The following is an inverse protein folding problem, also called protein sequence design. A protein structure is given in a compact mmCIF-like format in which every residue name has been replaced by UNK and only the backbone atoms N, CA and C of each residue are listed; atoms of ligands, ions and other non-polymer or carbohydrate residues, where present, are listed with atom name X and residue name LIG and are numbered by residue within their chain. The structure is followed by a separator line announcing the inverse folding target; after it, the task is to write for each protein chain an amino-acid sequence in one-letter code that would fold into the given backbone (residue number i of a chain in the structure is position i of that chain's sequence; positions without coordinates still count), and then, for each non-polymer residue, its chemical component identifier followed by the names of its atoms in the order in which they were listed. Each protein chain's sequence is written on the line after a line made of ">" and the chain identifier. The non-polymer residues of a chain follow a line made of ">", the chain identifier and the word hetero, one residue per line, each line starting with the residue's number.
data_IF_577294451787
#
_entry.id   IF_577294451787
#
_cell.length_a   1.000
_cell.length_b   1.000
_cell.length_c   1.000
_cell.angle_alpha   90.00
_cell.angle_beta   90.00
_cell.angle_gamma   90.00
#
_symmetry.space_group_name_H-M   'P 1'
#
loop_
_entity.id
_entity.type
_entity.pdbx_description
1 polymer ?
#
# COMPACT_ATOMS: atom_id res chain seq x y z
N UNK A 1 49.38 3.01 38.33
CA UNK A 1 48.20 2.03 38.58
C UNK A 1 47.48 2.50 38.16
N UNK A 2 46.97 3.89 38.79
CA UNK A 2 45.35 4.72 38.77
C UNK A 2 45.70 5.37 37.36
N UNK A 3 46.55 5.67 36.54
CA UNK A 3 46.57 6.49 35.69
C UNK A 3 46.18 5.82 34.66
N UNK A 4 46.72 4.36 34.41
CA UNK A 4 45.87 3.44 32.96
C UNK A 4 44.56 2.58 33.78
N UNK A 5 44.31 2.78 34.56
CA UNK A 5 42.82 2.56 35.24
C UNK A 5 41.83 3.65 34.59
N UNK A 6 42.20 4.80 34.92
CA UNK A 6 41.50 6.17 34.39
C UNK A 6 41.55 6.18 32.66
N UNK A 7 42.70 6.03 32.16
CA UNK A 7 42.51 5.69 30.55
C UNK A 7 41.87 5.16 30.25
N UNK A 8 41.74 3.13 30.91
CA UNK A 8 40.67 2.49 30.14
C UNK A 8 39.32 2.92 30.46
N UNK A 9 38.95 3.68 31.45
CA UNK A 9 37.69 4.10 31.73
C UNK A 9 37.04 5.11 31.06
N UNK A 10 37.93 5.95 30.60
CA UNK A 10 37.86 7.06 29.38
C UNK A 10 37.49 6.45 27.90
N UNK A 11 38.33 5.48 27.43
CA UNK A 11 37.60 4.64 26.58
C UNK A 11 36.77 3.86 26.48
N UNK A 12 35.63 3.56 27.69
CA UNK A 12 34.33 2.62 27.71
C UNK A 12 33.60 3.94 27.21
N UNK A 13 33.35 5.06 27.45
CA UNK A 13 33.00 6.24 27.75
C UNK A 13 32.60 6.77 26.18
N UNK A 14 33.11 5.96 24.94
CA UNK A 14 32.85 6.24 23.57
C UNK A 14 31.32 6.10 23.43
N UNK A 15 30.77 6.83 23.65
CA UNK A 15 28.99 7.30 23.35
C UNK A 15 29.24 6.60 21.92
N UNK A 16 28.78 5.57 21.11
CA UNK A 16 28.22 4.95 20.27
C UNK A 16 27.73 6.28 19.68
N UNK A 17 28.09 7.15 18.62
CA UNK A 17 27.22 7.97 17.89
C UNK A 17 26.82 6.68 16.40
N UNK A 18 25.39 7.24 16.92
CA UNK A 18 24.72 5.81 15.81
C UNK A 18 24.56 7.28 14.69
N UNK A 19 25.29 7.13 13.57
CA UNK A 19 24.65 8.14 12.25
C UNK A 19 23.56 7.14 11.51
N UNK A 20 22.49 8.18 11.78
CA UNK A 20 21.80 7.14 10.58
C UNK A 20 21.10 7.63 9.36
N UNK A 21 20.58 6.77 8.33
CA UNK A 21 20.81 7.57 7.36
C UNK A 21 19.23 8.57 6.83
N UNK A 22 19.65 9.42 6.02
CA UNK A 22 18.54 9.88 5.74
C UNK A 22 17.12 9.35 5.51
N UNK A 23 17.52 8.24 4.48
CA UNK A 23 15.89 7.16 3.84
C UNK A 23 15.20 6.41 5.39
N UNK A 24 16.13 6.57 6.21
CA UNK A 24 15.48 6.01 7.37
C UNK A 24 14.89 6.85 8.50
N UNK A 25 15.00 8.37 8.30
CA UNK A 25 14.53 9.12 9.21
C UNK A 25 13.47 10.43 8.38
N UNK A 26 13.43 9.55 7.18
CA UNK A 26 12.67 10.81 5.91
C UNK A 26 11.89 9.74 5.36
N UNK A 27 10.67 10.13 4.51
CA UNK A 27 9.77 9.72 3.30
C UNK A 27 9.95 11.01 2.54
N UNK A 28 9.82 10.97 1.35
CA UNK A 28 9.69 11.87 -0.05
C UNK A 28 7.90 12.07 -0.25
N UNK A 29 7.90 13.21 0.16
CA UNK A 29 6.46 13.92 0.01
C UNK A 29 5.86 13.23 -1.18
N UNK A 30 4.76 13.51 -1.61
CA UNK A 30 4.13 12.74 -2.80
C UNK A 30 4.62 11.09 -2.84
N UNK A 31 5.11 10.42 -2.65
CA UNK A 31 5.53 9.17 -2.72
C UNK A 31 4.81 8.43 -2.05
N UNK A 32 3.61 8.06 -2.05
CA UNK A 32 2.44 7.09 -1.35
C UNK A 32 2.51 6.28 -2.00
N UNK A 33 2.19 4.99 -1.31
CA UNK A 33 1.13 3.92 -1.46
C UNK A 33 -0.39 4.07 -1.77
N UNK A 34 -1.03 4.29 -2.85
CA UNK A 34 -2.66 4.53 -2.33
C UNK A 34 -3.64 3.44 -2.61
N UNK A 35 -4.62 3.06 -1.72
CA UNK A 35 -5.43 1.85 -1.33
C UNK A 35 -6.21 2.29 -2.43
N UNK A 36 -6.56 1.28 -3.53
CA UNK A 36 -7.72 0.55 -4.55
C UNK A 36 -8.88 -0.09 -3.77
N UNK A 37 -9.97 0.45 -3.94
CA UNK A 37 -11.17 -0.27 -3.68
C UNK A 37 -12.12 -0.26 -5.38
N UNK A 38 -12.74 -1.58 -4.92
CA UNK A 38 -13.56 -2.14 -6.13
C UNK A 38 -15.09 -2.98 -5.59
N UNK A 39 -15.96 -2.72 -6.43
CA UNK A 39 -17.02 -3.80 -6.16
C UNK A 39 -17.11 -4.65 -7.09
N UNK A 40 -17.43 -6.18 -6.60
CA UNK A 40 -17.27 -7.10 -7.82
C UNK A 40 -18.27 -8.53 -7.68
N UNK A 41 -18.21 -9.40 -8.64
CA UNK A 41 -18.92 -10.11 -7.96
C UNK A 41 -17.86 -11.67 -8.56
N UNK A 42 -18.33 -12.80 -7.74
CA UNK A 42 -17.36 -13.96 -7.77
C UNK A 42 -18.13 -14.95 -8.36
N UNK A 43 -18.05 -15.63 -8.98
CA UNK A 43 -18.66 -16.87 -9.42
C UNK A 43 -17.82 -18.10 -9.70
N UNK A 44 -18.48 -19.53 -9.64
CA UNK A 44 -17.78 -20.77 -10.01
C UNK A 44 -17.80 -21.40 -8.43
N UNK A 45 -18.31 -20.81 -7.80
CA UNK A 45 -18.27 -21.22 -5.89
C UNK A 45 -19.30 -22.68 -6.18
N UNK A 46 -18.69 -23.44 -5.22
CA UNK A 46 -20.20 -24.77 -4.98
C UNK A 46 -20.77 -24.89 -3.97
N UNK A 47 -21.79 -24.04 -4.50
CA UNK A 47 -22.96 -23.94 -3.76
C UNK A 47 -22.40 -22.70 -2.02
N UNK A 48 -21.53 -22.14 -1.98
CA UNK A 48 -20.86 -21.90 -0.60
C UNK A 48 -20.95 -20.13 -1.02
N UNK A 49 -21.72 -19.40 -2.18
CA UNK A 49 -22.26 -18.26 -2.49
C UNK A 49 -23.07 -17.71 -1.54
N UNK A 50 -23.70 -16.12 -2.16
CA UNK A 50 -24.86 -15.89 -1.28
C UNK A 50 -25.68 -16.01 -1.37
N UNK A 51 -26.90 -15.77 -0.09
CA UNK A 51 -28.24 -16.35 -0.23
C UNK A 51 -28.93 -15.20 -0.28
N UNK A 52 -29.74 -15.50 -1.68
CA UNK A 52 -30.66 -14.32 -2.21
C UNK A 52 -31.64 -13.49 -0.87
N UNK A 53 -32.04 -14.16 -0.07
CA UNK A 53 -33.16 -13.68 1.21
C UNK A 53 -32.22 -13.08 2.06
N UNK A 54 -30.97 -12.69 2.19
CA UNK A 54 -30.48 -11.81 2.98
C UNK A 54 -29.22 -10.88 2.31
N UNK A 55 -28.85 -11.01 1.45
CA UNK A 55 -28.10 -10.24 0.31
C UNK A 55 -28.79 -9.77 -1.28
N UNK A 56 -29.55 -8.99 -0.76
CA UNK A 56 -30.23 -8.20 -2.27
C UNK A 56 -29.52 -7.46 -2.67
N UNK A 57 -28.39 -7.29 -2.89
CA UNK A 57 -27.37 -6.10 -3.31
C UNK A 57 -26.57 -7.51 -4.63
N UNK A 58 -26.50 -8.46 -3.96
CA UNK A 58 -25.91 -9.74 -5.11
C UNK A 58 -26.60 -9.45 -6.27
N UNK A 59 -27.81 -10.03 -5.50
CA UNK A 59 -29.39 -10.22 -7.19
C UNK A 59 -29.03 -9.18 -8.09
N UNK A 60 -29.08 -8.01 -7.27
CA UNK A 60 -29.50 -6.67 -8.29
C UNK A 60 -27.86 -6.32 -8.96
N UNK A 61 -26.86 -6.92 -8.61
CA UNK A 61 -25.48 -6.67 -8.75
C UNK A 61 -25.40 -7.45 -10.10
N UNK A 62 -25.71 -8.55 -10.18
CA UNK A 62 -25.71 -9.68 -11.35
C UNK A 62 -26.94 -9.13 -12.47
N UNK A 63 -27.92 -8.73 -12.08
CA UNK A 63 -28.55 -8.02 -12.85
C UNK A 63 -28.00 -6.28 -13.48
N UNK A 64 -27.46 -5.87 -12.97
CA UNK A 64 -27.03 -4.62 -13.34
C UNK A 64 -25.54 -5.21 -14.45
N UNK A 65 -24.97 -6.06 -14.24
CA UNK A 65 -23.65 -6.32 -14.90
C UNK A 65 -24.69 -7.40 -16.35
N UNK A 66 -25.09 -7.89 -16.22
CA UNK A 66 -26.02 -8.69 -17.34
C UNK A 66 -26.66 -7.58 -18.24
N UNK A 67 -27.44 -6.78 -17.39
CA UNK A 67 -27.97 -5.71 -18.23
C UNK A 67 -26.99 -4.63 -19.08
N UNK A 68 -25.61 -4.53 -18.74
CA UNK A 68 -24.78 -4.19 -19.21
C UNK A 68 -24.29 -5.08 -20.55
N UNK A 69 -24.03 -6.09 -20.13
CA UNK A 69 -23.95 -7.12 -21.10
C UNK A 69 -25.50 -7.51 -22.22
N UNK A 70 -25.76 -6.47 -22.19
CA UNK A 70 -27.41 -6.38 -23.03
C UNK A 70 -28.22 -7.72 -22.74
N UNK A 71 -28.19 -8.47 -21.54
CA UNK A 71 -28.85 -9.49 -20.86
C UNK A 71 -30.26 -8.93 -20.14
N UNK A 72 -31.23 -9.01 -20.83
CA UNK A 72 -32.77 -8.98 -19.55
C UNK A 72 -33.10 -9.71 -18.95
N UNK A 73 -32.79 -9.84 -17.74
CA UNK A 73 -33.35 -10.66 -16.59
C UNK A 73 -35.48 -10.30 -16.38
N UNK A 74 -36.15 -11.49 -16.63
CA UNK A 74 -37.48 -10.98 -16.57
C UNK A 74 -37.47 -10.56 -14.87
N UNK A 75 -38.45 -9.90 -14.56
CA UNK A 75 -39.07 -9.51 -13.05
C UNK A 75 -39.45 -11.00 -12.68
N UNK A 76 -39.14 -10.97 -11.13
CA UNK A 76 -39.62 -12.08 -10.60
C UNK A 76 -38.68 -13.28 -10.56
N UNK A 77 -37.71 -12.98 -11.54
CA UNK A 77 -36.71 -14.57 -11.69
C UNK A 77 -36.19 -14.56 -10.28
N UNK A 78 -36.68 -16.20 -9.76
CA UNK A 78 -35.70 -16.57 -8.56
C UNK A 78 -34.27 -17.05 -8.81
N UNK A 79 -33.42 -16.18 -8.98
CA UNK A 79 -32.18 -16.47 -8.94
C UNK A 79 -31.41 -16.89 -8.06
N UNK A 80 -30.58 -18.56 -8.16
CA UNK A 80 -30.13 -18.84 -6.64
C UNK A 80 -28.83 -18.76 -7.01
N UNK A 81 -28.56 -17.61 -6.53
CA UNK A 81 -26.66 -17.38 -6.16
C UNK A 81 -26.41 -18.21 -5.44
N UNK A 82 -26.13 -19.26 -4.86
CA UNK A 82 -25.15 -19.89 -4.00
C UNK A 82 -24.17 -20.24 -5.03
N UNK A 83 -23.80 -20.27 -5.64
CA UNK A 83 -22.62 -20.12 -6.55
C UNK A 83 -21.94 -18.76 -7.52
N UNK A 84 -22.47 -17.43 -6.84
CA UNK A 84 -21.75 -15.99 -7.00
C UNK A 84 -22.14 -15.54 -5.75
N UNK A 85 -21.16 -14.84 -5.24
CA UNK A 85 -20.64 -14.05 -4.02
C UNK A 85 -20.74 -12.26 -4.54
N UNK A 86 -21.45 -11.09 -3.66
CA UNK A 86 -21.06 -10.15 -4.02
C UNK A 86 -19.53 -10.01 -3.15
N UNK A 87 -18.29 -9.42 -3.79
CA UNK A 87 -17.25 -9.06 -2.81
C UNK A 87 -16.40 -7.60 -3.20
N UNK A 88 -16.11 -7.51 -1.88
CA UNK A 88 -15.03 -6.12 -2.02
C UNK A 88 -14.03 -6.67 -2.38
N UNK A 89 -13.39 -5.54 -3.46
CA UNK A 89 -11.80 -6.26 -3.66
C UNK A 89 -10.54 -4.91 -3.38
N UNK A 90 -9.90 -5.42 -3.09
CA UNK A 90 -9.12 -3.61 -2.37
C UNK A 90 -7.57 -4.24 -2.92
N UNK A 91 -6.63 -3.56 -3.64
CA UNK A 91 -5.56 -3.18 -3.78
C UNK A 91 -4.31 -1.91 -3.11
N UNK A 92 -3.15 -2.18 -3.40
CA UNK A 92 -2.68 -1.10 -3.03
C UNK A 92 -1.59 -1.32 -4.14
N UNK A 93 -2.00 0.12 -4.98
CA UNK A 93 -1.27 0.86 -5.71
C UNK A 93 0.06 2.02 -6.03
N UNK A 94 1.58 1.15 -6.35
CA UNK A 94 2.50 1.73 -5.97
C UNK A 94 2.46 3.34 -6.29
N UNK A 95 3.28 4.59 -5.61
CA UNK A 95 3.59 5.99 -6.19
C UNK A 95 4.06 5.81 -7.37
N UNK A 96 4.78 4.85 -8.38
CA UNK A 96 5.26 4.80 -9.52
C UNK A 96 5.08 3.52 -9.89
N UNK A 97 3.59 3.37 -9.78
CA UNK A 97 2.96 2.25 -10.52
C UNK A 97 3.03 2.29 -12.30
N UNK A 98 3.32 1.60 -12.84
CA UNK A 98 3.09 1.87 -14.73
C UNK A 98 1.79 1.13 -15.29
N UNK A 99 1.22 1.86 -16.41
CA UNK A 99 0.17 1.00 -17.21
C UNK A 99 0.89 0.01 -17.84
N UNK A 100 0.22 -1.31 -17.63
CA UNK A 100 -0.13 -2.54 -17.69
C UNK A 100 1.11 -3.11 -16.72
N UNK A 101 1.47 -2.82 -15.69
CA UNK A 101 2.54 -3.32 -14.65
C UNK A 101 1.00 -4.26 -13.74
N UNK A 102 0.64 -5.51 -13.14
CA UNK A 102 -0.14 -6.36 -12.27
C UNK A 102 0.47 -5.53 -10.61
N UNK A 103 -0.74 -5.93 -9.82
CA UNK A 103 -0.37 -5.29 -8.57
C UNK A 103 -1.47 -6.63 -8.27
N UNK A 104 -1.37 -7.13 -6.77
CA UNK A 104 -1.86 -8.12 -6.41
C UNK A 104 -3.17 -7.68 -5.49
N UNK A 105 -4.61 -8.19 -5.62
CA UNK A 105 -5.81 -7.69 -4.71
C UNK A 105 -6.08 -8.85 -3.64
N UNK A 106 -6.72 -8.46 -2.91
CA UNK A 106 -6.97 -8.60 -1.93
C UNK A 106 -8.81 -9.06 -2.10
N UNK A 107 -9.64 -10.40 -1.70
CA UNK A 107 -11.00 -10.33 -2.29
C UNK A 107 -11.97 -10.56 -1.01
N UNK A 108 -12.55 -9.97 -0.50
CA UNK A 108 -13.48 -10.21 0.67
C UNK A 108 -15.17 -10.16 0.46
N UNK A 109 -15.41 -11.01 1.22
CA UNK A 109 -17.31 -11.50 0.96
C UNK A 109 -17.92 -10.49 1.42
N UNK A 110 -18.40 -9.63 0.83
CA UNK A 110 -19.40 -8.35 1.27
C UNK A 110 -20.66 -8.64 1.86
N UNK A 111 -21.15 -10.26 1.59
CA UNK A 111 -22.37 -10.99 1.89
C UNK A 111 -22.42 -11.81 3.17
N UNK A 112 -22.46 -13.10 2.82
CA UNK A 112 -23.00 -14.10 3.83
C UNK A 112 -22.31 -15.69 2.92
N UNK A 113 -21.61 -15.50 1.90
CA UNK A 113 -20.98 -16.19 1.55
C UNK A 113 -19.73 -16.91 2.76
N UNK A 114 -20.49 -18.50 1.95
CA UNK A 114 -19.56 -19.36 3.32
C UNK A 114 -18.35 -19.49 2.88
N UNK A 115 -17.81 -19.24 1.80
CA UNK A 115 -16.79 -19.61 1.23
C UNK A 115 -16.14 -19.12 -0.37
N UNK A 116 -15.06 -18.12 -0.23
CA UNK A 116 -15.07 -18.05 -1.59
C UNK A 116 -13.99 -18.64 -2.52
N UNK A 117 -13.28 -20.35 -2.10
CA UNK A 117 -12.48 -21.16 -2.37
C UNK A 117 -12.93 -21.52 -3.69
N UNK A 118 -12.60 -21.55 -4.87
CA UNK A 118 -12.60 -21.98 -6.15
C UNK A 118 -13.78 -20.97 -7.21
N UNK A 119 -13.34 -19.71 -6.56
CA UNK A 119 -14.22 -18.86 -6.93
C UNK A 119 -13.32 -18.05 -8.12
N UNK A 120 -13.98 -17.22 -8.95
CA UNK A 120 -13.35 -16.69 -10.09
C UNK A 120 -14.02 -15.26 -10.14
N UNK A 121 -13.04 -14.19 -9.58
CA UNK A 121 -13.55 -12.77 -9.48
C UNK A 121 -13.46 -12.24 -10.83
N UNK A 122 -14.86 -11.83 -11.40
CA UNK A 122 -15.56 -10.86 -12.98
C UNK A 122 -14.43 -9.90 -12.78
N UNK A 123 -14.25 -9.18 -13.64
CA UNK A 123 -13.71 -8.19 -14.09
C UNK A 123 -14.35 -6.87 -13.11
N UNK A 124 -13.43 -6.23 -12.51
CA UNK A 124 -13.75 -5.24 -11.70
C UNK A 124 -13.05 -4.10 -11.53
N UNK A 125 -13.11 -3.32 -11.38
CA UNK A 125 -13.23 -1.98 -11.71
C UNK A 125 -12.72 -1.45 -10.35
N UNK A 126 -11.36 -1.00 -10.20
CA UNK A 126 -10.79 -0.73 -8.91
C UNK A 126 -10.26 1.13 -8.78
N UNK A 127 -11.07 1.72 -8.04
CA UNK A 127 -10.89 2.71 -7.64
C UNK A 127 -10.81 3.53 -6.92
N UNK A 128 -9.90 4.83 -6.93
CA UNK A 128 -9.24 5.36 -5.71
C UNK A 128 -10.09 6.09 -4.82
N UNK A 129 -9.80 7.01 -3.74
CA UNK A 129 -10.68 7.64 -3.39
C UNK A 129 -11.00 9.28 -3.84
N UNK A 130 -10.81 9.73 -5.59
CA UNK A 130 -11.54 10.44 -6.36
C UNK A 130 -12.22 9.76 -6.93
N UNK A 131 -12.73 8.62 -6.98
CA UNK A 131 -13.42 7.89 -7.53
C UNK A 131 -13.03 7.70 -9.23
N UNK A 132 -12.22 7.90 -9.44
CA UNK A 132 -11.54 7.16 -10.68
C UNK A 132 -10.86 5.77 -10.78
N UNK A 133 -11.27 5.23 -12.21
CA UNK A 133 -10.41 3.80 -12.21
C UNK A 133 -9.39 3.89 -12.42
N UNK A 134 -8.25 3.27 -11.59
CA UNK A 134 -6.57 3.07 -12.02
C UNK A 134 -6.17 1.71 -12.18
N UNK A 135 -6.91 0.53 -11.62
CA UNK A 135 -6.94 -0.80 -12.18
C UNK A 135 -8.32 -1.58 -12.39
N UNK A 136 -7.64 -2.80 -13.20
CA UNK A 136 -8.77 -3.31 -13.73
C UNK A 136 -8.03 -4.76 -13.07
N UNK A 137 -9.19 -5.42 -11.96
CA UNK A 137 -9.04 -6.70 -11.27
C UNK A 137 -9.59 -8.10 -11.87
N UNK A 138 -9.53 -8.70 -11.57
CA UNK A 138 -10.09 -10.60 -12.23
C UNK A 138 -8.99 -11.39 -11.96
N UNK A 139 -9.66 -12.47 -11.91
CA UNK A 139 -8.85 -13.63 -11.55
C UNK A 139 -9.43 -14.58 -10.81
N UNK A 140 -8.76 -16.13 -10.42
CA UNK A 140 -9.21 -16.92 -9.98
C UNK A 140 -8.59 -16.92 -8.45
N UNK A 141 -9.92 -16.92 -7.24
CA UNK A 141 -9.38 -16.83 -6.47
C UNK A 141 -8.44 -17.76 -5.24
N UNK A 142 -7.14 -17.80 -4.73
CA UNK A 142 -6.48 -18.02 -3.79
C UNK A 142 -7.04 -17.77 -2.11
N UNK A 143 -7.61 -19.27 -1.70
CA UNK A 143 -7.82 -18.87 -0.13
C UNK A 143 -7.33 -19.77 0.86
N UNK A 144 -6.60 -19.11 1.98
CA UNK A 144 -5.30 -19.77 2.56
C UNK A 144 -6.54 -20.12 3.92
N UNK A 145 -6.51 -21.53 3.42
CA UNK A 145 -6.84 -22.68 4.72
C UNK A 145 -7.24 -23.67 4.30
N UNK A 146 -7.42 -24.95 5.00
CA UNK A 146 -7.83 -26.31 5.18
C UNK A 146 -8.72 -26.25 6.12
N UNK A 147 -10.01 -26.43 5.48
CA UNK A 147 -11.82 -26.45 6.50
C UNK A 147 -11.48 -28.49 6.38
N UNK A 148 -10.64 -29.26 7.44
CA UNK A 148 -11.12 -30.00 7.28
C UNK A 148 -11.88 -30.85 8.39
N UNK A 149 -13.64 -31.55 8.13
CA UNK A 149 -14.05 -31.74 9.08
C UNK A 149 -13.68 -33.40 9.12
N UNK A 150 -13.26 -33.51 10.55
CA UNK A 150 -12.92 -34.92 10.89
C UNK A 150 -13.35 -35.26 12.06
N UNK A 151 -14.47 -35.97 12.54
CA UNK A 151 -15.10 -36.55 13.68
C UNK A 151 -15.77 -35.81 14.59
N UNK A 152 -16.18 -34.93 14.19
CA UNK A 152 -17.24 -34.45 15.42
C UNK A 152 -16.60 -32.68 15.83
N UNK A 153 -15.61 -32.45 15.30
CA UNK A 153 -14.55 -31.52 15.70
C UNK A 153 -14.24 -30.26 14.41
N UNK A 154 -15.24 -29.24 14.52
CA UNK A 154 -14.93 -28.05 13.70
C UNK A 154 -13.86 -27.74 14.18
N UNK A 155 -12.38 -27.91 13.46
CA UNK A 155 -11.17 -27.24 13.65
C UNK A 155 -11.22 -26.49 12.15
N UNK A 156 -12.01 -25.08 12.28
CA UNK A 156 -11.76 -24.20 11.13
C UNK A 156 -10.15 -23.17 11.32
N UNK A 157 -9.77 -23.79 10.64
CA UNK A 157 -8.22 -23.17 10.70
C UNK A 157 -8.24 -22.17 9.31
N UNK A 158 -8.05 -20.83 9.59
CA UNK A 158 -8.59 -19.85 8.48
C UNK A 158 -9.81 -18.97 8.06
N UNK A 159 -10.29 -18.28 8.18
CA UNK A 159 -10.58 -16.94 7.21
C UNK A 159 -11.34 -17.34 5.87
N UNK A 160 -12.75 -18.40 5.63
CA UNK A 160 -12.49 -18.70 4.40
C UNK A 160 -13.49 -17.94 3.65
N UNK A 161 -13.78 -16.94 3.80
CA UNK A 161 -14.61 -15.88 3.51
C UNK A 161 -13.96 -14.74 2.73
N UNK A 162 -12.53 -14.94 2.38
CA UNK A 162 -11.77 -13.81 2.21
C UNK A 162 -10.43 -14.54 1.16
N UNK A 163 -9.94 -14.41 0.26
CA UNK A 163 -8.31 -14.79 -0.48
C UNK A 163 -7.68 -13.51 -0.88
N UNK A 164 -6.71 -14.19 -1.76
CA UNK A 164 -6.00 -13.08 -2.75
C UNK A 164 -5.51 -13.60 -3.62
N UNK A 165 -5.35 -12.60 -4.72
CA UNK A 165 -5.30 -12.95 -6.36
C UNK A 165 -3.68 -12.42 -6.15
N UNK A 166 -2.87 -13.36 -7.09
CA UNK A 166 -1.71 -12.71 -7.03
C UNK A 166 -1.62 -12.32 -8.34
N UNK A 167 -1.28 -11.06 -9.05
CA UNK A 167 -0.93 -10.01 -9.59
C UNK A 167 -2.58 -10.03 -10.50
N UNK A 168 -3.74 -10.14 -9.46
CA UNK A 168 -4.76 -10.27 -9.88
C UNK A 168 -5.30 -8.97 -10.51
N UNK A 169 -4.48 -7.94 -10.32
CA UNK A 169 -5.21 -6.66 -11.04
C UNK A 169 -4.48 -5.61 -12.23
N UNK A 170 -4.30 -5.38 -12.91
CA UNK A 170 -3.46 -4.45 -14.56
C UNK A 170 -3.96 -3.19 -14.13
N UNK A 171 -2.72 -2.68 -13.83
CA UNK A 171 -2.93 -0.98 -13.50
C UNK A 171 -3.16 -0.45 -15.30
N UNK A 172 -4.66 0.27 -15.17
CA UNK A 172 -4.72 1.45 -16.87
C UNK A 172 -4.62 2.75 -16.29
N UNK A 173 -4.40 3.23 -14.89
CA UNK A 173 -4.25 4.70 -14.88
C UNK A 173 -2.73 4.91 -14.20
N UNK A 174 -1.64 5.93 -14.67
CA UNK A 174 -0.44 6.05 -13.47
C UNK A 174 -1.38 7.25 -12.11
N UNK A 175 -0.68 7.31 -11.53
CA UNK A 175 -0.76 8.73 -10.21
C UNK A 175 -0.53 10.00 -11.07
N UNK A 176 -0.74 11.00 -11.10
CA UNK A 176 -0.33 12.20 -10.77
C UNK A 176 0.96 12.32 -10.23
N UNK A 177 2.16 12.36 -10.48
CA UNK A 177 3.13 12.59 -9.71
C UNK A 177 3.56 14.22 -9.84
N UNK A 178 3.46 14.52 -8.37
CA UNK A 178 4.61 15.69 -7.87
C UNK A 178 5.97 15.78 -8.15
N UNK A 179 6.46 14.19 -8.40
CA UNK A 179 8.17 14.28 -8.27
C UNK A 179 8.61 15.36 -9.26
N UNK A 180 9.47 15.80 -8.85
CA UNK A 180 10.24 16.87 -8.99
C UNK A 180 9.81 18.10 -10.02
N UNK A 181 8.65 18.50 -9.76
CA UNK A 181 8.19 19.57 -9.93
C UNK A 181 8.70 20.74 -9.47
N UNK A 182 8.58 21.76 -10.61
CA UNK A 182 9.49 23.00 -9.80
C UNK A 182 10.57 23.05 -9.98
N UNK A 183 11.60 21.92 -9.89
CA UNK A 183 13.19 21.75 -9.50
C UNK A 183 13.26 21.63 -8.12
N UNK A 184 11.96 21.16 -6.91
CA UNK A 184 12.04 21.03 -6.33
C UNK A 184 11.49 19.69 -4.96
N UNK A 185 12.28 19.32 -3.92
CA UNK A 185 11.30 17.97 -3.59
C UNK A 185 11.52 18.10 -2.54
N UNK A 186 10.41 17.80 -2.20
CA UNK A 186 10.43 17.88 -0.26
C UNK A 186 10.57 16.74 0.62
N UNK A 187 11.24 16.62 1.27
CA UNK A 187 11.24 15.36 2.25
C UNK A 187 10.94 15.58 3.61
N UNK A 188 10.26 14.31 3.90
CA UNK A 188 9.29 14.65 5.17
C UNK A 188 9.92 13.61 6.37
N UNK A 189 10.20 14.00 7.55
CA UNK A 189 10.60 13.31 8.51
C UNK A 189 9.28 12.41 8.86
N UNK A 190 9.91 11.24 9.59
CA UNK A 190 8.99 10.37 10.24
C UNK A 190 8.58 10.93 11.01
N UNK A 191 9.06 11.05 11.99
CA UNK A 191 9.06 11.95 13.72
C UNK A 191 8.86 13.27 13.58
N UNK A 192 8.37 14.25 14.28
CA UNK A 192 8.63 15.78 13.61
C UNK A 192 9.59 16.48 14.92
N UNK A 193 10.14 16.81 14.92
CA UNK A 193 11.55 17.45 15.17
C UNK A 193 12.42 18.81 14.46
N UNK A 194 11.67 20.15 14.55
CA UNK A 194 12.75 21.03 14.23
C UNK A 194 14.11 21.15 13.91
N UNK A 195 14.83 20.23 14.88
CA UNK A 195 16.54 19.89 15.66
C UNK A 195 16.81 19.01 14.27
N UNK A 196 16.07 18.14 14.16
CA UNK A 196 16.66 16.95 13.36
C UNK A 196 16.35 17.60 11.67
N UNK A 197 15.02 18.29 11.65
CA UNK A 197 14.80 18.99 10.42
C UNK A 197 15.58 19.89 9.70
N UNK A 198 16.78 21.02 10.63
CA UNK A 198 17.46 21.93 10.33
C UNK A 198 18.98 20.77 10.60
N UNK A 199 18.83 19.68 11.38
CA UNK A 199 20.31 18.94 11.20
C UNK A 199 20.46 18.22 9.63
N UNK A 200 19.27 17.47 9.16
CA UNK A 200 19.17 17.46 7.94
C UNK A 200 19.36 18.01 6.62
N UNK A 201 18.62 19.47 7.01
CA UNK A 201 19.22 20.30 6.05
C UNK A 201 20.50 20.75 5.97
N UNK A 202 21.37 21.07 7.03
CA UNK A 202 22.71 21.11 7.07
C UNK A 202 23.51 20.40 6.44
N UNK A 203 23.65 19.25 6.69
CA UNK A 203 23.86 18.15 6.11
C UNK A 203 24.04 18.04 5.12
N UNK A 204 23.38 18.29 4.05
CA UNK A 204 22.84 18.16 2.67
C UNK A 204 23.39 19.65 2.40
N UNK A 205 23.24 20.58 2.86
CA UNK A 205 23.87 21.56 2.36
C UNK A 205 25.24 21.85 2.67
N UNK A 206 26.53 20.77 3.09
CA UNK A 206 27.39 20.81 3.27
C UNK A 206 27.89 19.68 2.38
N UNK A 207 27.54 18.68 1.26
CA UNK A 207 27.96 18.06 0.49
C UNK A 207 27.51 18.83 -0.59
N UNK A 208 26.36 19.31 -0.59
CA UNK A 208 25.81 19.86 -1.90
C UNK A 208 26.15 21.32 -2.20
N UNK A 209 26.61 21.97 -1.69
CA UNK A 209 26.58 23.66 -1.32
C UNK A 209 25.31 23.96 -0.71
N UNK A 210 25.31 25.89 -0.16
CA UNK A 210 25.01 26.03 0.32
C UNK A 210 23.55 26.80 -0.30
N UNK A 211 22.09 26.23 0.06
CA UNK A 211 21.00 26.75 -0.45
C UNK A 211 20.01 25.32 -1.35
N UNK A 212 21.00 24.22 -1.21
CA UNK A 212 20.13 23.28 -1.54
C UNK A 212 19.18 22.49 -1.19
N UNK A 213 19.06 23.10 -0.28
CA UNK A 213 18.24 22.64 0.80
C UNK A 213 17.70 23.52 2.19
N UNK A 214 16.46 23.19 2.57
CA UNK A 214 16.03 24.31 3.62
C UNK A 214 15.03 23.75 4.74
N UNK A 215 14.94 23.55 5.99
CA UNK A 215 13.86 22.70 6.60
C UNK A 215 13.09 23.97 6.47
N UNK A 216 11.76 23.89 6.16
CA UNK A 216 10.61 24.61 6.38
C UNK A 216 9.88 24.43 7.58
N UNK A 217 9.48 23.47 8.43
CA UNK A 217 8.76 23.22 9.21
C UNK A 217 9.38 22.04 10.15
N UNK A 218 9.03 21.47 11.29
CA UNK A 218 9.56 20.38 12.00
C UNK A 218 9.34 18.98 11.25
N UNK A 219 8.46 18.53 10.28
CA UNK A 219 8.32 17.45 9.43
C UNK A 219 8.77 17.80 7.97
N UNK A 220 8.88 18.92 7.43
CA UNK A 220 9.56 19.30 6.08
C UNK A 220 11.03 19.89 5.64
N UNK A 221 11.58 19.22 4.65
CA UNK A 221 12.94 19.38 4.32
C UNK A 221 12.58 19.98 2.95
N UNK A 222 12.43 21.35 2.15
CA UNK A 222 12.54 21.21 0.73
C UNK A 222 13.93 20.96 0.10
N UNK A 223 14.35 20.78 -0.58
CA UNK A 223 15.46 20.18 -1.59
C UNK A 223 15.42 20.97 -3.22
N UNK A 224 16.43 21.58 -3.15
CA UNK A 224 16.81 22.09 -4.76
C UNK A 224 17.28 20.60 -5.26
N UNK A 225 16.06 20.62 -6.55
CA UNK A 225 17.14 19.37 -7.49
C UNK A 225 17.43 19.81 -9.08
N UNK A 226 18.86 19.86 -9.21
CA UNK A 226 18.99 19.82 -10.67
C UNK A 226 17.68 19.23 -11.98
N UNK A 227 17.58 20.13 -13.10
CA UNK A 227 16.50 19.76 -14.25
C UNK A 227 16.70 18.35 -14.45
N UNK A 228 15.76 17.56 -15.00
CA UNK A 228 15.92 16.52 -15.41
C UNK A 228 15.62 14.92 -14.82
N UNK A 229 14.87 14.32 -15.06
CA UNK A 229 14.26 12.98 -14.31
C UNK A 229 15.50 12.24 -13.59
N UNK A 230 16.58 12.11 -14.82
CA UNK A 230 17.42 10.78 -14.05
C UNK A 230 18.33 11.72 -13.24
N UNK A 231 18.93 12.90 -13.12
CA UNK A 231 19.49 13.72 -12.35
C UNK A 231 18.79 13.98 -11.38
N UNK A 232 17.80 14.34 -11.14
CA UNK A 232 16.69 14.11 -9.78
C UNK A 232 17.08 12.79 -9.16
N UNK A 233 16.71 11.16 -9.76
CA UNK A 233 16.85 10.32 -8.75
C UNK A 233 17.82 9.81 -8.51
N UNK A 234 18.85 10.52 -9.49
CA UNK A 234 20.38 10.17 -8.83
C UNK A 234 20.84 10.85 -7.63
N UNK A 235 20.37 12.68 -7.55
CA UNK A 235 20.31 13.09 -6.30
C UNK A 235 19.59 12.85 -5.48
N UNK A 236 19.10 12.32 -5.07
CA UNK A 236 18.06 12.00 -4.25
C UNK A 236 17.96 10.91 -3.43
N UNK A 237 18.78 10.01 -4.41
CA UNK A 237 19.60 8.79 -3.54
C UNK A 237 20.69 8.90 -3.31
N UNK A 238 21.50 9.89 -3.34
CA UNK A 238 23.03 10.78 -3.17
C UNK A 238 22.39 10.52 -1.78
N UNK A 239 21.13 11.65 -1.59
CA UNK A 239 21.10 12.30 -0.47
C UNK A 239 20.26 11.50 0.94
N UNK A 240 19.55 10.14 0.36
CA UNK A 240 19.07 9.24 0.96
C UNK A 240 20.23 8.03 1.59
N UNK A 241 21.31 8.66 1.14
CA UNK A 241 22.75 7.58 1.64
C UNK A 241 23.39 8.61 3.01
N UNK A 242 23.12 9.78 2.70
CA UNK A 242 23.93 10.64 3.62
C UNK A 242 23.79 9.91 5.05
N UNK A 243 24.28 10.10 6.30
CA UNK A 243 24.57 10.17 7.33
C UNK A 243 23.90 11.29 8.45
N UNK A 244 23.32 11.45 9.21
CA UNK A 244 22.75 12.41 9.83
C UNK A 244 23.09 11.93 11.33
N UNK A 245 24.45 13.03 11.98
CA UNK A 245 24.28 12.77 13.54
C UNK A 245 23.01 12.80 14.40
N UNK A 246 22.31 11.65 14.99
CA UNK A 246 21.63 11.98 15.71
C UNK A 246 21.84 12.14 17.04
N UNK A 247 21.58 12.90 17.52
CA UNK A 247 21.83 13.12 18.61
C UNK A 247 20.26 12.70 19.95
N UNK A 248 20.06 11.33 19.82
CA UNK A 248 19.18 11.00 20.78
C UNK A 248 18.65 11.77 22.05
N UNK A 249 18.07 12.69 22.34
CA UNK A 249 17.71 13.26 23.58
C UNK A 249 17.30 11.82 24.36
N UNK A 250 17.65 11.23 25.20
CA UNK A 250 17.65 10.41 26.27
C UNK A 250 16.49 10.22 26.73
N UNK A 251 15.13 9.67 26.32
CA UNK A 251 14.18 9.92 27.29
C UNK A 251 14.06 9.78 28.79
N UNK A 252 14.14 10.97 29.97
CA UNK A 252 14.63 10.63 31.07
C UNK A 252 13.03 9.47 31.64
#
# INVERSE_FOLDING_TARGET
>A
MIKFLSALILLLVTTAAQAERIRDLTSVQGVRQNSLIGYGLVVGLDGTGDQTTQTPFTTQTLNNMLSQLGITVPTGTNMQLKNVAAVMVTASLPPFGRQGQTIDVVVSSMGNAKSLRGGTLLMTPLKGVDSQVYALAQGNILVGGAGASAGGSSVQVNQLNGGRITNGAVIERELPSQFGVGNTLNLQLNDEDFSMAQQIADTINRVRGYGSATALDARTIQVRVPSGNSSQVRFLADIQNMHVNVTRRTLK
#
